data_IF_021961565510
#
_entry.id   IF_021961565510
#
_cell.length_a   1.000
_cell.length_b   1.000
_cell.length_c   1.000
_cell.angle_alpha   90.00
_cell.angle_beta   90.00
_cell.angle_gamma   90.00
#
_symmetry.space_group_name_H-M   'P 1'
#
loop_
_entity.id
_entity.type
_entity.pdbx_description
1 polymer ?
#
# COMPACT_ATOMS: atom_id res chain seq x y z
N UNK A 1 41.61 -41.94 -20.59
CA UNK A 1 40.89 -40.96 -19.89
C UNK A 1 41.24 -39.82 -20.47
N UNK A 2 40.36 -38.90 -21.29
CA UNK A 2 40.81 -37.89 -22.35
C UNK A 2 40.95 -37.26 -21.36
N UNK A 3 42.49 -36.61 -21.50
CA UNK A 3 42.75 -34.65 -20.97
C UNK A 3 41.94 -33.94 -21.37
N UNK A 4 41.52 -33.51 -20.73
CA UNK A 4 40.70 -31.90 -20.99
C UNK A 4 41.82 -30.77 -20.75
N UNK A 5 42.09 -30.39 -21.81
CA UNK A 5 42.73 -29.19 -22.18
C UNK A 5 42.84 -28.25 -21.35
N UNK A 6 43.85 -27.42 -20.77
CA UNK A 6 43.62 -26.61 -19.04
C UNK A 6 42.86 -25.36 -19.66
N UNK A 7 42.79 -24.90 -20.76
CA UNK A 7 41.79 -24.31 -21.73
C UNK A 7 40.80 -24.28 -21.49
N UNK A 8 40.47 -25.32 -21.62
CA UNK A 8 38.73 -26.21 -21.34
C UNK A 8 38.41 -25.81 -20.17
N UNK A 9 39.46 -25.80 -19.20
CA UNK A 9 39.02 -26.19 -17.82
C UNK A 9 38.46 -24.51 -17.55
N UNK A 10 39.64 -23.61 -17.52
CA UNK A 10 39.51 -22.31 -17.48
C UNK A 10 38.24 -21.39 -17.85
N UNK A 11 38.01 -21.73 -19.26
CA UNK A 11 36.65 -21.03 -19.60
C UNK A 11 35.62 -21.73 -19.17
N UNK A 12 35.43 -23.12 -19.04
CA UNK A 12 34.66 -23.72 -18.03
C UNK A 12 33.86 -23.21 -16.68
N UNK A 13 35.38 -22.82 -16.12
CA UNK A 13 35.44 -21.80 -14.64
C UNK A 13 34.30 -20.68 -14.88
N UNK A 14 35.04 -19.67 -15.99
CA UNK A 14 34.99 -18.37 -16.26
C UNK A 14 33.02 -18.43 -16.53
N UNK A 15 32.92 -19.33 -17.64
CA UNK A 15 31.68 -19.52 -17.89
C UNK A 15 30.42 -19.83 -16.22
N UNK A 16 30.93 -20.75 -15.70
CA UNK A 16 30.08 -20.87 -14.56
C UNK A 16 30.15 -19.74 -13.48
N UNK A 17 31.34 -19.06 -13.52
CA UNK A 17 31.17 -18.14 -12.17
C UNK A 17 30.35 -16.84 -13.39
N UNK A 18 30.59 -17.12 -14.50
CA UNK A 18 29.34 -15.37 -15.10
C UNK A 18 28.06 -15.85 -14.46
N UNK A 19 27.66 -17.38 -14.98
CA UNK A 19 26.49 -17.89 -14.62
C UNK A 19 26.03 -17.37 -13.67
N UNK A 20 26.46 -18.07 -12.33
CA UNK A 20 26.08 -17.67 -11.57
C UNK A 20 26.02 -16.28 -11.04
N UNK A 21 26.92 -15.33 -11.77
CA UNK A 21 27.00 -13.75 -11.18
C UNK A 21 25.54 -13.72 -11.42
N UNK A 22 24.91 -13.64 -13.18
CA UNK A 22 24.12 -13.09 -13.55
C UNK A 22 22.81 -13.73 -13.00
N UNK A 23 22.46 -14.93 -12.04
CA UNK A 23 21.78 -15.88 -11.51
C UNK A 23 21.44 -14.89 -10.17
N UNK A 24 22.46 -14.89 -9.28
CA UNK A 24 22.14 -13.92 -8.27
C UNK A 24 21.90 -12.50 -8.76
N UNK A 25 22.66 -11.60 -9.65
CA UNK A 25 21.68 -10.48 -10.46
C UNK A 25 20.61 -10.47 -10.52
N UNK A 26 20.28 -11.91 -11.62
CA UNK A 26 18.64 -11.77 -11.83
C UNK A 26 17.72 -11.92 -10.90
N UNK A 27 18.14 -12.68 -9.56
CA UNK A 27 17.21 -12.98 -8.66
C UNK A 27 16.66 -11.45 -7.48
N UNK A 28 18.20 -10.92 -7.46
CA UNK A 28 18.19 -9.42 -6.74
C UNK A 28 17.33 -8.28 -7.62
N UNK A 29 17.62 -8.27 -8.80
CA UNK A 29 16.68 -7.81 -9.32
C UNK A 29 15.33 -7.36 -10.09
N UNK A 30 15.04 -8.89 -9.76
CA UNK A 30 13.38 -9.43 -9.54
C UNK A 30 13.13 -9.33 -8.35
N UNK A 31 13.30 -9.18 -7.31
CA UNK A 31 13.40 -8.92 -5.96
C UNK A 31 12.85 -7.84 -5.54
N UNK A 32 13.80 -6.96 -6.07
CA UNK A 32 14.01 -5.06 -5.71
C UNK A 32 12.75 -5.09 -7.08
N UNK A 33 12.82 -5.15 -7.97
CA UNK A 33 11.39 -5.13 -8.97
C UNK A 33 10.14 -5.25 -8.49
N UNK A 34 9.91 -6.49 -8.04
CA UNK A 34 8.31 -6.85 -7.56
C UNK A 34 7.94 -5.99 -5.86
N UNK A 35 9.21 -5.79 -5.32
CA UNK A 35 9.13 -4.73 -4.35
C UNK A 35 8.89 -3.47 -4.09
N UNK A 36 9.51 -2.84 -5.55
CA UNK A 36 8.97 -1.67 -5.99
C UNK A 36 7.30 -1.99 -6.13
N UNK A 37 7.49 -2.73 -7.00
CA UNK A 37 5.67 -2.34 -7.38
C UNK A 37 4.96 -2.63 -6.03
N UNK A 38 4.90 -3.70 -5.48
CA UNK A 38 4.40 -3.75 -4.15
C UNK A 38 3.97 -2.71 -3.24
N UNK A 39 5.23 -1.87 -2.94
CA UNK A 39 5.32 -0.66 -2.05
C UNK A 39 4.25 0.13 -3.18
N UNK A 40 4.93 0.90 -4.20
CA UNK A 40 3.96 1.83 -5.47
C UNK A 40 2.42 1.82 -5.31
N UNK A 41 1.78 0.37 -4.80
CA UNK A 41 0.40 -0.10 -5.10
C UNK A 41 -0.10 0.10 -3.74
N UNK A 42 1.12 0.16 -2.51
CA UNK A 42 0.62 0.36 -1.18
C UNK A 42 0.30 1.69 -1.00
N UNK A 43 1.63 2.72 -1.24
CA UNK A 43 1.60 3.95 -0.87
C UNK A 43 0.33 5.09 -2.20
N UNK A 44 0.14 4.67 -3.29
CA UNK A 44 -0.45 5.00 -3.92
C UNK A 44 -2.11 5.20 -3.99
N UNK A 45 -2.38 3.97 -3.65
CA UNK A 45 -3.71 3.11 -3.17
C UNK A 45 -4.35 3.59 -2.32
N UNK A 46 -3.49 2.30 -1.29
CA UNK A 46 -4.08 2.24 0.12
C UNK A 46 -3.87 3.24 0.85
N UNK A 47 -3.33 4.45 0.93
CA UNK A 47 -2.50 5.20 1.89
C UNK A 47 -3.53 6.59 1.08
N UNK A 48 -3.41 6.25 0.04
CA UNK A 48 -4.82 7.50 -0.40
C UNK A 48 -5.99 7.17 -0.11
N UNK A 49 -6.68 6.01 0.42
CA UNK A 49 -7.76 5.53 0.28
C UNK A 49 -8.06 5.93 1.71
N UNK A 50 -6.82 5.45 2.65
CA UNK A 50 -7.48 5.93 4.54
C UNK A 50 -7.08 7.19 4.64
N UNK A 51 -6.52 8.10 3.59
CA UNK A 51 -6.04 9.09 4.01
C UNK A 51 -7.72 10.13 3.55
N UNK A 52 -8.20 9.69 2.57
CA UNK A 52 -9.13 10.26 1.91
C UNK A 52 -10.92 9.87 2.76
N UNK A 53 -10.45 8.44 3.21
CA UNK A 53 -11.48 8.12 4.24
C UNK A 53 -11.47 8.84 5.78
N UNK A 54 -10.41 8.80 5.96
CA UNK A 54 -10.14 10.15 7.24
C UNK A 54 -10.74 11.25 7.29
N UNK A 55 -10.31 11.88 6.29
CA UNK A 55 -10.70 13.22 5.79
C UNK A 55 -11.96 13.30 5.96
N UNK A 56 -12.68 12.77 5.06
CA UNK A 56 -14.63 11.93 4.91
C UNK A 56 -14.89 12.28 6.21
N UNK A 57 -14.47 11.66 7.35
CA UNK A 57 -15.10 11.04 8.35
C UNK A 57 -14.58 12.99 9.50
N UNK A 58 -13.42 13.25 9.32
CA UNK A 58 -13.41 14.05 9.97
C UNK A 58 -14.92 15.40 9.77
N UNK A 59 -14.68 15.54 8.31
CA UNK A 59 -15.40 16.48 7.48
C UNK A 59 -17.16 16.37 7.94
N UNK A 60 -17.51 14.86 8.24
CA UNK A 60 -18.64 14.80 8.88
C UNK A 60 -18.79 15.00 9.91
N UNK A 61 -18.06 15.06 11.19
CA UNK A 61 -17.78 15.08 12.53
C UNK A 61 -18.04 17.12 12.55
N UNK A 62 -17.45 17.53 11.19
CA UNK A 62 -17.35 19.13 11.41
C UNK A 62 -18.53 19.38 10.78
N UNK A 63 -18.88 18.69 10.27
CA UNK A 63 -20.47 19.11 9.64
C UNK A 63 -21.96 19.32 10.77
N UNK A 64 -21.11 17.74 11.44
CA UNK A 64 -22.49 17.55 13.01
C UNK A 64 -22.30 18.59 13.90
N UNK A 65 -20.93 19.17 14.49
CA UNK A 65 -20.43 19.91 15.33
C UNK A 65 -21.02 21.63 14.51
N UNK A 66 -21.28 22.04 13.61
CA UNK A 66 -21.89 23.13 12.73
C UNK A 66 -23.49 23.28 13.04
N UNK A 67 -23.91 21.77 12.71
CA UNK A 67 -25.49 21.84 12.96
C UNK A 67 -25.69 22.19 14.11
N UNK A 68 -25.38 21.73 15.19
CA UNK A 68 -25.36 21.58 16.42
C UNK A 68 -25.32 22.94 17.15
N UNK A 69 -24.40 23.65 16.68
CA UNK A 69 -23.86 25.29 16.95
C UNK A 69 -24.69 25.98 16.10
N UNK A 70 -25.34 25.71 15.29
CA UNK A 70 -26.28 26.38 14.74
C UNK A 70 -27.73 25.86 15.27
N UNK A 71 -28.27 24.87 15.63
CA UNK A 71 -29.63 24.97 16.63
C UNK A 71 -29.33 25.28 17.90
N UNK A 72 -28.00 25.58 18.67
CA UNK A 72 -27.80 25.87 20.13
C UNK A 72 -28.08 27.77 20.32
N UNK A 73 -28.06 28.12 18.36
CA UNK A 73 -28.00 29.74 18.45
C UNK A 73 -28.97 30.14 18.03
N UNK A 74 -30.16 29.42 18.28
CA UNK A 74 -31.66 30.11 17.27
C UNK A 74 -31.51 31.22 18.05
N UNK A 75 -32.75 32.31 18.38
CA UNK A 75 -32.54 33.38 18.58
C UNK A 75 -31.23 34.45 18.19
N UNK A 76 -30.39 33.94 17.90
CA UNK A 76 -28.99 34.92 17.43
C UNK A 76 -28.64 35.05 16.13
N UNK A 77 -29.34 35.54 15.31
CA UNK A 77 -29.02 35.15 13.53
C UNK A 77 -27.58 35.82 13.20
N UNK A 78 -27.03 36.36 13.77
CA UNK A 78 -25.41 36.44 13.33
C UNK A 78 -24.64 35.17 13.79
N UNK A 79 -24.50 34.13 15.12
CA UNK A 79 -24.17 33.72 14.99
C UNK A 79 -24.61 32.56 14.15
N UNK A 80 -26.05 32.25 14.23
CA UNK A 80 -26.46 31.45 12.78
C UNK A 80 -25.91 31.64 11.74
N UNK A 81 -25.81 32.49 11.23
CA UNK A 81 -25.04 32.74 9.74
C UNK A 81 -24.00 32.64 9.88
N UNK A 82 -22.78 32.60 10.97
CA UNK A 82 -21.52 32.56 11.16
C UNK A 82 -21.87 31.28 10.96
N UNK A 83 -21.89 29.73 11.94
CA UNK A 83 -21.98 28.36 12.03
C UNK A 83 -22.62 27.81 10.79
N UNK A 84 -23.86 28.89 9.83
CA UNK A 84 -24.09 28.36 8.17
C UNK A 84 -22.96 28.63 7.38
N UNK A 85 -22.67 29.38 7.51
CA UNK A 85 -20.79 29.77 6.24
C UNK A 85 -20.09 28.66 6.67
N UNK A 86 -19.67 28.49 7.81
CA UNK A 86 -18.96 27.43 8.52
C UNK A 86 -19.31 26.10 7.66
N UNK A 87 -20.54 25.58 8.19
CA UNK A 87 -21.27 24.19 7.26
C UNK A 87 -20.76 23.83 5.71
N UNK A 88 -21.61 25.64 5.23
CA UNK A 88 -21.33 25.89 3.71
C UNK A 88 -20.21 25.21 2.96
N UNK A 89 -19.07 25.92 3.77
CA UNK A 89 -17.78 26.25 3.45
C UNK A 89 -17.12 24.36 3.21
N UNK A 90 -17.36 23.67 3.97
CA UNK A 90 -17.53 21.82 4.15
C UNK A 90 -18.27 21.25 2.97
N UNK A 91 -19.55 21.63 3.01
CA UNK A 91 -20.46 21.08 2.16
C UNK A 91 -20.31 21.31 1.15
N UNK A 92 -19.24 22.53 0.43
CA UNK A 92 -18.94 22.60 -0.81
C UNK A 92 -18.01 21.65 -1.06
N UNK A 93 -17.08 20.94 -0.50
CA UNK A 93 -16.18 19.91 -0.84
C UNK A 93 -16.66 18.56 -1.01
N UNK A 94 -18.01 18.12 0.30
CA UNK A 94 -17.81 16.95 0.02
C UNK A 94 -18.41 16.64 -1.16
N UNK A 95 -19.42 16.86 -1.88
CA UNK A 95 -19.61 15.68 -3.21
C UNK A 95 -18.30 15.42 -3.73
N UNK A 96 -17.14 16.00 -4.00
CA UNK A 96 -15.96 15.90 -4.90
C UNK A 96 -14.64 14.85 -3.93
N UNK A 97 -15.30 15.38 -2.75
CA UNK A 97 -13.95 14.16 -1.95
C UNK A 97 -14.85 12.61 -1.63
N UNK A 98 -16.15 12.36 -1.59
CA UNK A 98 -16.69 11.57 -1.49
C UNK A 98 -16.71 11.00 -3.43
N UNK A 99 -16.92 11.49 -4.13
CA UNK A 99 -17.10 11.08 -5.57
C UNK A 99 -15.53 10.46 -5.82
N UNK A 100 -14.22 10.89 -5.49
CA UNK A 100 -13.21 10.89 -5.41
C UNK A 100 -12.74 9.37 -3.93
N UNK A 101 -13.55 9.11 -3.09
CA UNK A 101 -13.46 8.13 -2.12
C UNK A 101 -13.90 6.86 -2.99
N UNK A 102 -15.29 7.11 -3.62
CA UNK A 102 -16.34 5.85 -4.19
C UNK A 102 -15.47 5.88 -5.81
N UNK A 103 -14.60 6.46 -6.23
CA UNK A 103 -13.77 5.71 -7.36
C UNK A 103 -12.27 5.32 -7.20
N UNK A 104 -11.77 5.36 -5.91
CA UNK A 104 -10.44 5.28 -5.19
C UNK A 104 -10.81 3.94 -4.73
N UNK A 105 -12.03 3.46 -3.99
CA UNK A 105 -12.65 2.18 -3.43
C UNK A 105 -13.03 0.95 -4.50
N UNK A 106 -13.57 2.16 -5.61
CA UNK A 106 -13.81 0.92 -6.69
C UNK A 106 -12.84 0.33 -7.78
N UNK A 107 -11.74 1.34 -7.96
CA UNK A 107 -10.10 0.76 -8.47
C UNK A 107 -9.64 -0.36 -7.44
N UNK A 108 -9.50 -0.14 -6.38
CA UNK A 108 -8.78 -0.95 -5.10
C UNK A 108 -9.19 -2.18 -5.31
N UNK A 109 -8.40 -3.41 -5.68
CA UNK A 109 -8.82 -4.73 -5.77
C UNK A 109 -8.61 -5.75 -4.40
N UNK A 110 -7.73 -4.89 -3.53
CA UNK A 110 -7.56 -5.25 -2.18
C UNK A 110 -9.21 -5.27 -1.42
N UNK A 111 -9.83 -4.15 -1.38
CA UNK A 111 -10.84 -3.97 -0.70
C UNK A 111 -12.07 -4.69 -0.72
N UNK A 112 -12.57 -4.96 -0.14
CA UNK A 112 -13.79 -6.27 -0.41
C UNK A 112 -14.88 -5.52 -1.10
N UNK A 113 -15.29 -6.32 -1.25
CA UNK A 113 -16.57 -5.65 -2.26
C UNK A 113 -17.88 -5.27 -1.79
N UNK A 114 -18.20 -5.71 -0.46
CA UNK A 114 -18.95 -5.14 0.87
C UNK A 114 -18.95 -3.75 1.02
N UNK A 115 -17.84 -3.31 1.52
CA UNK A 115 -17.08 -2.23 1.30
C UNK A 115 -17.13 -1.19 0.71
N UNK A 116 -16.72 -1.99 -0.69
CA UNK A 116 -17.03 -0.72 -1.99
C UNK A 116 -18.28 -0.86 -2.36
N UNK A 117 -19.30 -1.37 -2.11
CA UNK A 117 -20.84 -1.01 -2.25
C UNK A 117 -20.94 0.28 -1.13
N UNK A 118 -20.60 -0.31 0.31
CA UNK A 118 -20.93 1.03 1.34
C UNK A 118 -20.41 2.08 1.02
N UNK A 119 -18.65 2.27 0.54
CA UNK A 119 -18.53 3.33 -0.10
C UNK A 119 -19.57 4.14 -1.06
N UNK A 120 -19.87 3.32 -2.16
CA UNK A 120 -20.37 4.12 -2.97
C UNK A 120 -22.05 4.22 -3.07
N UNK A 121 -22.35 3.86 -1.32
CA UNK A 121 -23.72 4.27 -0.99
C UNK A 121 -23.16 5.63 0.06
N UNK A 122 -22.06 5.86 0.75
CA UNK A 122 -21.92 7.34 1.43
C UNK A 122 -22.66 8.61 0.67
N UNK A 123 -22.16 8.70 -0.64
CA UNK A 123 -23.10 10.41 -1.29
C UNK A 123 -24.43 10.32 -1.39
N UNK A 124 -25.42 9.34 -1.25
CA UNK A 124 -26.78 8.73 -0.77
C UNK A 124 -27.01 9.19 0.49
N UNK A 125 -26.48 9.00 1.34
CA UNK A 125 -27.03 8.88 2.90
C UNK A 125 -25.91 10.20 2.79
N UNK A 126 -25.16 11.30 2.53
CA UNK A 126 -24.84 12.25 2.92
C UNK A 126 -25.73 13.10 2.49
N UNK A 127 -26.45 13.32 0.88
CA UNK A 127 -27.09 14.04 0.29
C UNK A 127 -28.66 13.96 0.85
N UNK A 128 -29.10 12.68 1.80
CA UNK A 128 -30.48 12.63 2.65
C UNK A 128 -30.08 13.49 3.91
N UNK A 129 -28.88 13.21 4.41
CA UNK A 129 -28.44 14.01 6.18
C UNK A 129 -28.78 15.22 5.48
N UNK A 130 -27.54 16.16 4.19
CA UNK A 130 -27.73 17.65 4.01
C UNK A 130 -29.32 18.40 3.59
N UNK A 131 -30.05 17.32 2.67
CA UNK A 131 -31.53 17.66 2.37
C UNK A 131 -32.15 18.21 3.74
N UNK A 132 -32.11 17.40 5.27
CA UNK A 132 -32.22 17.51 6.17
C UNK A 132 -32.11 18.65 7.05
N UNK A 133 -30.99 19.18 7.21
CA UNK A 133 -30.62 20.38 7.46
C UNK A 133 -30.98 21.53 6.90
N UNK A 134 -30.40 21.60 5.19
CA UNK A 134 -30.98 22.47 5.17
C UNK A 134 -32.73 23.15 4.92
N UNK A 135 -33.37 21.64 5.30
CA UNK A 135 -34.79 21.61 5.37
C UNK A 135 -35.16 22.53 6.47
N UNK A 136 -34.60 22.10 7.34
CA UNK A 136 -34.13 22.51 8.76
C UNK A 136 -33.99 23.63 9.17
N UNK A 137 -33.06 24.50 8.85
CA UNK A 137 -32.75 25.58 8.62
C UNK A 137 -33.53 26.92 7.49
N UNK A 138 -34.29 26.22 6.52
CA UNK A 138 -35.28 26.97 6.38
C UNK A 138 -36.73 27.27 7.10
N UNK A 139 -36.91 26.06 7.59
CA UNK A 139 -38.15 25.90 8.87
C UNK A 139 -37.96 26.85 9.60
N UNK A 140 -36.71 26.94 10.58
CA UNK A 140 -36.54 27.75 11.52
C UNK A 140 -36.31 29.34 11.11
N UNK A 141 -35.76 29.40 9.99
CA UNK A 141 -36.04 31.35 9.35
C UNK A 141 -37.48 31.80 9.34
N UNK A 142 -38.35 30.94 8.38
CA UNK A 142 -39.67 31.06 8.51
C UNK A 142 -40.91 30.83 9.55
N UNK A 143 -39.87 30.32 10.75
CA UNK A 143 -40.96 29.95 12.23
C UNK A 143 -39.95 30.48 13.21
N UNK A 144 -39.84 31.93 13.87
CA UNK A 144 -39.01 32.52 14.81
C UNK A 144 -39.20 31.66 16.25
N UNK A 145 -40.69 31.38 15.96
CA UNK A 145 -41.25 30.95 17.19
C UNK A 145 -40.35 29.25 17.59
N UNK A 146 -39.63 28.54 16.71
CA UNK A 146 -38.83 27.59 16.89
C UNK A 146 -37.80 27.33 17.89
N UNK A 147 -37.56 26.50 18.51
CA UNK A 147 -36.70 26.37 19.85
C UNK A 147 -35.82 25.26 19.33
N UNK A 148 -34.49 25.56 19.69
CA UNK A 148 -33.41 24.28 19.11
C UNK A 148 -34.00 23.21 19.85
N UNK A 149 -34.89 22.95 20.70
CA UNK A 149 -35.12 21.54 21.00
C UNK A 149 -36.27 20.62 19.70
N UNK A 150 -36.93 21.56 19.17
CA UNK A 150 -37.77 21.36 18.01
C UNK A 150 -36.88 21.24 16.74
N UNK A 151 -36.05 22.38 16.52
CA UNK A 151 -35.14 21.98 15.60
C UNK A 151 -34.36 20.43 15.34
N UNK A 152 -34.02 20.22 16.74
CA UNK A 152 -32.89 19.32 16.76
C UNK A 152 -34.22 17.57 16.59
N UNK A 153 -35.27 17.66 16.75
CA UNK A 153 -36.63 16.67 16.66
C UNK A 153 -37.12 17.05 15.19
N UNK A 154 -36.42 18.00 13.83
CA UNK A 154 -36.90 18.01 12.90
C UNK A 154 -35.63 17.42 11.90
N UNK A 155 -34.50 17.00 12.78
CA UNK A 155 -33.42 16.25 12.21
C UNK A 155 -33.31 14.79 12.18
N UNK A 156 -34.13 14.29 13.33
CA UNK A 156 -34.06 12.90 13.99
C UNK A 156 -34.00 11.76 13.05
N UNK A 157 -35.04 11.90 12.08
CA UNK A 157 -34.52 11.14 10.90
C UNK A 157 -33.44 10.98 10.62
N UNK A 158 -32.91 11.79 9.84
CA UNK A 158 -31.61 12.32 9.21
C UNK A 158 -30.33 11.92 10.04
N UNK A 159 -30.18 12.27 11.33
CA UNK A 159 -29.10 11.66 12.37
C UNK A 159 -29.08 10.29 12.25
N UNK A 160 -30.00 9.56 11.80
CA UNK A 160 -29.91 7.90 11.87
C UNK A 160 -28.55 7.80 10.72
N UNK A 161 -28.46 8.12 10.11
CA UNK A 161 -27.54 7.92 8.47
C UNK A 161 -26.24 7.76 9.41
N UNK A 162 -25.74 9.14 10.24
CA UNK A 162 -24.36 9.34 10.70
C UNK A 162 -23.94 8.16 11.15
N UNK A 163 -24.84 7.54 12.44
CA UNK A 163 -23.54 6.12 12.94
C UNK A 163 -23.25 5.11 11.75
N UNK A 164 -24.28 5.49 10.89
CA UNK A 164 -23.92 4.24 9.72
C UNK A 164 -22.64 4.35 9.13
N UNK A 165 -22.67 6.08 8.46
CA UNK A 165 -21.47 6.37 7.95
C UNK A 165 -20.36 6.35 8.60
N UNK A 166 -20.62 6.95 9.82
CA UNK A 166 -19.25 6.42 10.88
C UNK A 166 -18.76 4.81 11.11
N UNK A 167 -19.62 3.85 10.90
CA UNK A 167 -19.78 2.49 10.99
C UNK A 167 -18.80 2.29 9.68
N UNK A 168 -19.02 2.33 8.86
CA UNK A 168 -19.05 2.21 7.64
C UNK A 168 -17.45 2.66 7.09
N UNK A 169 -17.14 4.11 6.99
CA UNK A 169 -16.11 4.74 7.66
C UNK A 169 -15.08 3.67 8.66
N UNK A 170 -15.26 3.62 9.52
CA UNK A 170 -14.33 2.99 10.30
C UNK A 170 -14.33 1.55 9.91
N UNK A 171 -14.88 1.08 9.27
CA UNK A 171 -14.91 -0.21 8.54
C UNK A 171 -13.77 0.04 7.26
N UNK A 172 -13.71 0.83 6.54
CA UNK A 172 -12.91 0.97 5.25
C UNK A 172 -11.83 1.37 5.66
N UNK A 173 -11.44 2.37 6.97
CA UNK A 173 -10.16 2.60 7.23
C UNK A 173 -9.35 1.03 8.15
N UNK A 174 -10.10 0.41 8.65
CA UNK A 174 -9.85 -1.10 9.59
C UNK A 174 -9.26 -1.85 8.31
N UNK A 175 -9.89 -1.84 7.09
CA UNK A 175 -9.62 -2.66 5.83
C UNK A 175 -8.24 -2.45 5.39
N UNK A 176 -8.19 -1.31 5.22
CA UNK A 176 -6.93 -0.02 4.76
C UNK A 176 -5.96 -0.61 5.67
N UNK A 177 -5.74 -0.43 6.41
CA UNK A 177 -4.73 -1.12 8.19
C UNK A 177 -4.33 -2.48 7.39
N UNK A 178 -5.43 -3.08 7.48
CA UNK A 178 -5.11 -4.53 7.46
C UNK A 178 -3.89 -4.93 6.17
N UNK A 179 -5.23 -4.10 4.98
CA UNK A 179 -4.03 -4.36 3.77
C UNK A 179 -2.41 -3.74 3.77
N UNK A 180 -2.31 -2.64 4.41
CA UNK A 180 -1.06 -2.09 5.09
C UNK A 180 -0.46 -3.59 5.75
N UNK A 181 -0.63 -3.90 6.50
CA UNK A 181 -0.32 -4.77 7.32
C UNK A 181 0.52 -6.45 6.54
N UNK A 182 -0.64 -6.53 5.43
CA UNK A 182 -0.53 -7.89 4.83
C UNK A 182 0.21 -7.31 3.91
N UNK A 183 0.85 -6.14 3.25
CA UNK A 183 1.45 -6.35 1.98
C UNK A 183 2.80 -5.95 2.87
N UNK A 184 3.09 -5.63 3.75
CA UNK A 184 3.97 -5.10 4.39
C UNK A 184 4.90 -6.45 5.05
N UNK A 185 3.86 -7.77 5.69
CA UNK A 185 4.44 -8.64 5.74
C UNK A 185 4.79 -9.80 5.26
N UNK A 186 4.03 -9.93 3.93
CA UNK A 186 4.77 -10.52 2.51
C UNK A 186 5.95 -9.51 2.01
N UNK A 187 6.37 -8.16 2.29
CA UNK A 187 7.04 -7.96 1.42
C UNK A 187 8.21 -8.42 2.37
N UNK A 188 8.46 -8.00 3.57
CA UNK A 188 9.72 -9.25 5.06
C UNK A 188 9.69 -10.29 4.61
N UNK A 189 8.53 -11.21 4.40
CA UNK A 189 8.54 -12.88 3.78
C UNK A 189 9.48 -12.89 3.01
N UNK A 190 9.41 -12.23 1.35
CA UNK A 190 9.71 -12.29 0.08
C UNK A 190 11.26 -11.88 0.40
N UNK A 191 11.41 -10.99 1.16
CA UNK A 191 12.89 -10.39 1.21
C UNK A 191 13.86 -11.65 1.78
N UNK A 192 13.13 -12.33 3.06
CA UNK A 192 13.75 -13.20 3.11
C UNK A 192 14.15 -14.62 2.63
N UNK A 193 13.00 -14.92 1.67
CA UNK A 193 13.19 -16.13 0.85
C UNK A 193 14.25 -15.80 -0.19
N UNK A 194 14.28 -14.93 -0.28
CA UNK A 194 15.47 -14.13 -1.41
C UNK A 194 17.00 -13.92 -0.92
N UNK A 195 16.61 -13.38 0.47
CA UNK A 195 18.12 -13.79 1.53
C UNK A 195 18.17 -15.16 1.29
N UNK A 196 17.66 -16.34 1.33
CA UNK A 196 18.11 -17.53 1.68
C UNK A 196 18.24 -18.48 0.16
N UNK A 197 17.86 -18.51 -0.37
CA UNK A 197 18.04 -18.32 -2.11
C UNK A 197 19.29 -18.08 -2.23
N UNK A 198 19.62 -16.95 -2.39
CA UNK A 198 20.90 -16.04 -2.41
C UNK A 198 22.18 -16.64 -1.70
N UNK A 199 22.00 -16.54 -0.23
CA UNK A 199 22.96 -17.59 0.59
C UNK A 199 23.18 -19.03 -0.15
N UNK A 200 22.28 -19.73 -0.62
CA UNK A 200 22.11 -20.89 -1.07
C UNK A 200 23.30 -21.07 -2.19
N UNK A 201 23.01 -20.22 -3.20
CA UNK A 201 23.77 -19.81 -4.09
C UNK A 201 24.73 -19.56 -4.21
N UNK A 202 25.21 -18.35 -3.58
CA UNK A 202 26.65 -18.06 -3.22
C UNK A 202 27.25 -18.79 -2.49
N UNK A 203 26.71 -20.11 -1.69
CA UNK A 203 27.67 -21.22 -1.21
C UNK A 203 28.23 -22.56 -1.75
N UNK A 204 26.91 -22.34 -2.59
CA UNK A 204 27.07 -23.27 -3.88
C UNK A 204 28.55 -22.41 -5.14
N UNK A 205 28.66 -21.40 -5.22
CA UNK A 205 29.25 -20.74 -5.77
C UNK A 205 30.60 -20.84 -4.94
N UNK A 206 30.91 -20.50 -4.10
CA UNK A 206 32.04 -20.90 -3.02
C UNK A 206 32.43 -22.10 -3.62
N UNK A 207 31.60 -23.27 -2.81
CA UNK A 207 32.52 -24.78 -3.14
C UNK A 207 32.24 -25.07 -4.45
N UNK A 208 31.98 -24.39 -5.31
CA UNK A 208 31.98 -24.93 -6.40
C UNK A 208 33.29 -24.66 -6.88
N UNK A 209 33.69 -23.17 -6.84
CA UNK A 209 34.94 -22.52 -6.82
C UNK A 209 36.24 -22.90 -6.26
N UNK A 210 35.71 -23.49 -5.26
CA UNK A 210 36.83 -23.97 -3.90
C UNK A 210 37.21 -25.50 -4.48
N UNK A 211 36.27 -26.41 -5.28
CA UNK A 211 36.53 -27.70 -5.88
C UNK A 211 37.55 -27.43 -7.36
N UNK A 212 36.80 -27.07 -8.12
CA UNK A 212 37.68 -26.31 -9.55
C UNK A 212 38.47 -25.81 -9.22
N UNK A 213 39.10 -24.65 -8.28
CA UNK A 213 40.47 -24.75 -8.11
C UNK A 213 41.36 -25.66 -6.97
N UNK A 214 41.27 -26.24 -6.94
CA UNK A 214 41.37 -27.51 -6.02
C UNK A 214 42.10 -28.19 -7.14
N UNK A 215 40.85 -28.76 -8.42
CA UNK A 215 41.47 -28.93 -9.28
C UNK A 215 41.88 -28.48 -10.89
N UNK A 216 42.21 -27.40 -10.65
CA UNK A 216 42.74 -27.24 -11.91
C UNK A 216 44.45 -26.49 -11.41
N UNK A 217 44.80 -26.36 -9.93
CA UNK A 217 45.88 -26.15 -9.05
C UNK A 217 46.67 -28.05 -9.35
N UNK A 218 45.92 -29.07 -8.74
CA UNK A 218 46.22 -30.44 -8.87
C UNK A 218 46.70 -30.74 -10.31
N UNK A 219 45.83 -30.33 -11.87
CA UNK A 219 46.44 -30.04 -13.13
C UNK A 219 47.13 -29.58 -13.45
N UNK A 220 47.53 -28.22 -13.22
CA UNK A 220 48.71 -27.50 -13.16
C UNK A 220 49.98 -28.22 -12.41
N UNK A 221 50.38 -28.36 -11.42
CA UNK A 221 51.42 -29.31 -10.85
C UNK A 221 51.72 -30.61 -11.17
N UNK A 222 50.58 -30.97 -11.44
CA UNK A 222 50.49 -32.59 -12.63
C UNK A 222 51.55 -32.26 -14.21
N UNK A 223 50.69 -31.19 -14.82
CA UNK A 223 51.68 -31.20 -16.00
C UNK A 223 53.01 -30.79 -16.04
N UNK A 224 53.85 -29.84 -14.98
CA UNK A 224 54.58 -28.71 -14.83
C UNK A 224 55.58 -30.07 -14.53
N UNK A 225 55.43 -31.18 -13.64
CA UNK A 225 56.24 -32.22 -12.94
C UNK A 225 56.57 -33.02 -14.21
N UNK A 226 55.75 -33.43 -15.03
CA UNK A 226 55.67 -34.40 -16.09
C UNK A 226 56.63 -33.56 -16.95
N UNK A 227 56.17 -32.41 -17.27
CA UNK A 227 57.42 -31.65 -18.51
C UNK A 227 59.12 -31.73 -17.82
N UNK A 228 58.76 -31.10 -16.40
CA UNK A 228 59.84 -31.22 -15.78
C UNK A 228 60.69 -32.93 -15.75
N UNK A 229 60.20 -34.01 -15.91
CA UNK A 229 60.78 -35.00 -16.33
C UNK A 229 61.36 -35.21 -17.16
N UNK A 230 60.03 -35.13 -18.24
CA UNK A 230 60.21 -35.34 -19.45
C UNK A 230 62.07 -34.48 -20.05
N UNK A 231 62.10 -33.21 -19.82
CA UNK A 231 63.41 -32.76 -20.45
C UNK A 231 64.10 -33.08 -19.47
N UNK A 232 64.59 -33.30 -18.10
CA UNK A 232 65.14 -34.37 -17.88
C UNK A 232 65.90 -35.41 -17.98
N UNK A 233 65.00 -36.56 -18.55
CA UNK A 233 65.00 -37.60 -19.55
C UNK A 233 65.78 -37.29 -20.74
N UNK A 234 65.36 -36.08 -21.75
CA UNK A 234 66.06 -36.25 -22.62
C UNK A 234 67.37 -35.13 -22.52
N UNK A 235 67.71 -35.06 -20.94
CA UNK A 235 69.83 -34.36 -20.97
C UNK A 235 70.39 -35.36 -20.63
N UNK A 236 69.77 -36.35 -20.55
CA UNK A 236 70.69 -38.08 -20.37
C UNK A 236 71.05 -38.92 -21.17
#
# INVERSE_FOLDING_TARGET
>A
MTEISVKTMLWGLIAIMLLLIISVGAVGFVTIDRGAAALKELVDQDAALQDLTSLVHLKIIQLRRFEKDYFLNVGNPEKQQEYLLKYQEIDAAMPQLMGNLATLARTDVHLPQDLQAKVAALPALYADYRGGFYDTVRRLKNAPNLTPQQANVLMAKFKADIPVLEADMAAVAAASDRMVQQVSAQAVKRAQDARMVIAVVVLAAIVLAGLLGAALYRSICRAIFREGVRRMAHRI
#
